data_IF_614660825485
#
_entry.id   IF_614660825485
#
_cell.length_a   1.000
_cell.length_b   1.000
_cell.length_c   1.000
_cell.angle_alpha   90.00
_cell.angle_beta   90.00
_cell.angle_gamma   90.00
#
_symmetry.space_group_name_H-M   'P 1'
#
loop_
_entity.id
_entity.type
_entity.pdbx_description
1 polymer ?
#
# COMPACT_ATOMS: atom_id res chain seq x y z
N UNK A 1 33.32 9.31 -37.21
CA UNK A 1 31.82 8.40 -37.01
C UNK A 1 32.96 7.30 -36.78
N UNK A 2 32.96 6.04 -35.51
CA UNK A 2 33.07 4.84 -35.41
C UNK A 2 32.34 4.43 -34.68
N UNK A 3 31.51 3.37 -35.41
CA UNK A 3 30.58 2.62 -34.94
C UNK A 3 31.01 1.09 -33.87
N UNK A 4 31.30 1.42 -32.70
CA UNK A 4 31.19 0.44 -31.93
C UNK A 4 30.13 -0.52 -31.76
N UNK A 5 30.15 -1.72 -32.49
CA UNK A 5 28.56 -2.45 -32.47
C UNK A 5 28.89 -3.65 -31.07
N UNK A 6 28.56 -3.21 -29.98
CA UNK A 6 28.52 -4.44 -28.58
C UNK A 6 27.50 -5.34 -29.06
N UNK A 7 28.51 -6.35 -29.10
CA UNK A 7 27.96 -7.98 -29.29
C UNK A 7 26.87 -8.15 -27.95
N UNK A 8 25.47 -8.47 -28.15
CA UNK A 8 24.53 -8.53 -27.20
C UNK A 8 24.83 -10.34 -26.75
N UNK A 9 25.36 -10.01 -25.36
CA UNK A 9 25.48 -11.49 -24.51
C UNK A 9 23.56 -11.63 -24.86
N UNK A 10 23.88 -13.17 -25.32
CA UNK A 10 22.10 -14.22 -25.16
C UNK A 10 22.11 -14.74 -23.82
N UNK A 11 21.00 -13.87 -23.07
CA UNK A 11 20.20 -13.88 -22.20
C UNK A 11 20.60 -15.30 -21.87
N UNK A 12 21.18 -15.71 -21.53
CA UNK A 12 21.21 -17.32 -20.27
C UNK A 12 20.13 -17.27 -20.07
N UNK A 13 19.08 -18.64 -20.01
CA UNK A 13 17.80 -19.31 -19.46
C UNK A 13 18.23 -19.17 -18.42
N UNK A 14 18.50 -18.10 -17.40
CA UNK A 14 19.08 -17.76 -15.85
C UNK A 14 17.91 -18.95 -15.20
N UNK A 15 17.88 -19.43 -14.70
CA UNK A 15 16.71 -20.12 -13.77
C UNK A 15 15.56 -19.04 -12.72
N UNK A 16 14.26 -19.35 -13.44
CA UNK A 16 13.55 -18.31 -13.74
C UNK A 16 13.00 -18.52 -12.15
N UNK A 17 13.97 -16.90 -11.70
CA UNK A 17 13.94 -16.69 -10.63
C UNK A 17 12.71 -16.38 -9.50
N UNK A 18 12.14 -17.39 -8.66
CA UNK A 18 11.10 -17.39 -8.14
C UNK A 18 10.50 -16.18 -7.17
N UNK A 19 10.02 -15.17 -7.35
CA UNK A 19 9.99 -14.16 -6.77
C UNK A 19 8.15 -14.58 -5.64
N UNK A 20 8.81 -14.40 -4.40
CA UNK A 20 7.90 -14.82 -3.55
C UNK A 20 7.02 -12.99 -3.41
N UNK A 21 6.21 -13.39 -2.81
CA UNK A 21 5.10 -12.09 -2.57
C UNK A 21 5.42 -11.71 -1.30
N UNK A 22 6.05 -10.47 -1.17
CA UNK A 22 5.87 -9.36 0.16
C UNK A 22 5.03 -9.43 0.32
N UNK A 23 4.58 -9.72 1.82
CA UNK A 23 3.49 -9.44 2.78
C UNK A 23 4.00 -7.60 3.24
N UNK A 24 3.11 -7.11 3.73
CA UNK A 24 3.49 -5.68 4.81
C UNK A 24 3.36 -4.40 4.02
N UNK A 25 2.08 -4.28 3.20
CA UNK A 25 1.83 -3.57 2.68
C UNK A 25 0.16 -3.48 2.37
N UNK A 26 -0.40 -3.96 3.38
CA UNK A 26 -1.93 -4.30 3.50
C UNK A 26 -2.60 -3.27 3.71
N UNK A 27 -2.18 -2.03 4.41
CA UNK A 27 -2.55 -0.79 4.50
C UNK A 27 -1.73 0.38 3.18
N UNK A 28 -2.94 0.52 2.86
CA UNK A 28 -2.54 1.52 1.54
C UNK A 28 -3.10 2.69 1.49
N UNK A 29 -2.94 4.52 2.14
CA UNK A 29 -3.40 5.16 2.33
C UNK A 29 -4.56 5.28 1.31
N UNK A 30 -5.37 6.31 1.56
CA UNK A 30 -6.31 6.78 0.86
C UNK A 30 -7.79 7.73 1.52
N UNK A 31 -7.56 8.65 1.39
CA UNK A 31 -8.54 9.76 2.28
C UNK A 31 -9.83 9.45 2.17
N UNK A 32 -10.19 8.98 0.89
CA UNK A 32 -11.68 8.91 0.22
C UNK A 32 -11.97 7.86 1.41
N UNK A 33 -11.55 7.01 0.83
CA UNK A 33 -11.47 5.04 2.01
C UNK A 33 -11.58 5.07 3.01
N UNK A 34 -10.67 6.52 3.78
CA UNK A 34 -10.43 6.21 5.38
C UNK A 34 -11.84 6.76 5.91
N UNK A 35 -12.42 8.10 4.66
CA UNK A 35 -13.32 8.73 5.46
C UNK A 35 -14.64 8.34 5.39
N UNK A 36 -14.98 7.72 4.51
CA UNK A 36 -16.34 6.86 3.81
C UNK A 36 -16.48 5.85 5.02
N UNK A 37 -15.16 4.85 5.48
CA UNK A 37 -15.24 3.85 5.76
C UNK A 37 -15.34 3.93 7.65
N UNK A 38 -14.71 5.42 8.27
CA UNK A 38 -14.48 5.45 9.64
C UNK A 38 -14.69 6.71 9.82
N UNK A 39 -15.40 7.34 9.50
CA UNK A 39 -15.77 8.85 9.20
C UNK A 39 -17.31 8.76 10.49
N UNK A 40 -18.22 7.80 10.16
CA UNK A 40 -20.01 7.80 10.42
C UNK A 40 -19.99 6.47 11.64
N UNK A 41 -21.46 6.84 12.67
CA UNK A 41 -21.64 6.15 13.21
C UNK A 41 -22.18 6.66 15.25
N UNK A 42 -23.28 6.97 15.08
CA UNK A 42 -23.91 7.84 15.56
C UNK A 42 -23.66 7.27 17.34
N UNK A 43 -24.05 5.83 17.49
CA UNK A 43 -23.32 5.21 18.77
C UNK A 43 -22.14 4.73 19.18
N UNK A 44 -21.59 4.91 18.19
CA UNK A 44 -19.84 4.72 18.14
C UNK A 44 -19.58 6.45 18.76
N UNK A 45 -19.70 7.02 18.25
CA UNK A 45 -19.94 8.80 18.80
C UNK A 45 -19.82 8.90 20.13
N UNK A 46 -21.31 8.58 20.35
CA UNK A 46 -21.73 8.83 21.68
C UNK A 46 -20.89 7.96 23.13
N UNK A 47 -20.57 6.77 22.21
CA UNK A 47 -19.46 5.76 23.56
C UNK A 47 -18.39 6.46 23.23
N UNK A 48 -17.90 7.26 22.42
CA UNK A 48 -16.64 7.61 22.56
C UNK A 48 -16.12 9.00 23.33
N UNK A 49 -17.13 9.68 23.13
CA UNK A 49 -17.70 11.05 23.75
C UNK A 49 -17.88 10.81 25.43
N UNK A 50 -18.27 9.66 25.95
CA UNK A 50 -18.57 9.33 27.22
C UNK A 50 -17.53 8.62 27.90
N UNK A 51 -16.19 8.23 26.71
CA UNK A 51 -14.78 7.93 27.06
C UNK A 51 -13.67 8.84 27.60
N UNK A 52 -14.41 10.47 27.16
CA UNK A 52 -13.31 11.47 26.60
C UNK A 52 -12.39 11.17 25.63
N UNK A 53 -12.54 10.76 24.81
CA UNK A 53 -11.35 10.50 23.48
C UNK A 53 -11.26 11.56 22.77
N UNK A 54 -9.97 12.21 22.41
CA UNK A 54 -9.69 13.27 21.70
C UNK A 54 -9.73 14.03 20.76
N UNK A 55 -10.11 12.48 19.95
CA UNK A 55 -10.66 12.86 18.46
C UNK A 55 -11.36 11.37 18.44
N UNK A 56 -13.07 11.64 18.02
CA UNK A 56 -14.37 10.86 17.98
C UNK A 56 -14.17 10.24 16.51
N UNK A 57 -13.85 10.56 15.45
CA UNK A 57 -14.03 9.73 14.48
C UNK A 57 -12.23 10.23 14.08
N UNK A 58 -11.94 9.41 12.57
CA UNK A 58 -11.03 9.66 11.43
C UNK A 58 -11.69 10.85 11.02
#
# INVERSE_FOLDING_TARGET
MPSWTVAQPAAGIGALQVRWRTYGNEYQPSNLKRKRRHGTGRRVLTRRKLKGRKFLSH
#
